data_IF_815990074886
#
_entry.id   IF_815990074886
#
_cell.length_a   1.000
_cell.length_b   1.000
_cell.length_c   1.000
_cell.angle_alpha   90.00
_cell.angle_beta   90.00
_cell.angle_gamma   90.00
#
_symmetry.space_group_name_H-M   'P 1'
#
loop_
_entity.id
_entity.type
_entity.pdbx_description
1 polymer ?
#
# COMPACT_ATOMS: atom_id res chain seq x y z
N UNK A 1 -22.83 -2.89 -1.79
CA UNK A 1 -22.08 -4.18 -2.01
C UNK A 1 -23.26 -4.67 -2.98
N UNK A 2 -23.49 -4.13 -3.14
CA UNK A 2 -25.62 -4.55 -4.76
C UNK A 2 -24.43 -4.37 -5.66
N UNK A 3 -23.84 -3.20 -5.76
CA UNK A 3 -23.39 -2.80 -6.97
C UNK A 3 -22.09 -3.09 -7.67
N UNK A 4 -21.17 -4.05 -6.95
CA UNK A 4 -19.97 -4.63 -7.63
C UNK A 4 -20.63 -6.05 -7.70
N UNK A 5 -21.96 -6.65 -7.31
CA UNK A 5 -22.38 -8.08 -7.90
C UNK A 5 -23.39 -7.98 -8.81
N UNK A 6 -22.59 -7.06 -10.09
CA UNK A 6 -23.28 -7.44 -11.29
C UNK A 6 -22.60 -8.61 -11.64
N UNK A 7 -23.53 -9.17 -12.53
CA UNK A 7 -22.81 -10.84 -13.38
C UNK A 7 -21.89 -10.60 -14.00
N UNK A 8 -21.31 -9.27 -14.72
CA UNK A 8 -20.14 -9.22 -14.86
C UNK A 8 -18.89 -8.94 -13.84
N UNK A 9 -18.88 -8.49 -13.39
CA UNK A 9 -18.34 -7.85 -11.92
C UNK A 9 -17.54 -9.46 -10.72
N UNK A 10 -18.61 -10.36 -11.08
CA UNK A 10 -18.84 -11.43 -10.25
C UNK A 10 -17.86 -12.83 -11.13
N UNK A 11 -17.38 -12.67 -12.33
CA UNK A 11 -16.69 -13.31 -13.10
C UNK A 11 -15.34 -12.81 -13.11
N UNK A 12 -15.16 -11.78 -12.31
CA UNK A 12 -14.03 -10.67 -12.25
C UNK A 12 -12.92 -11.00 -10.88
N UNK A 13 -13.49 -12.21 -10.01
CA UNK A 13 -12.78 -12.39 -8.84
C UNK A 13 -12.47 -11.40 -8.57
N UNK A 14 -13.05 -9.96 -8.60
CA UNK A 14 -12.53 -8.51 -7.46
C UNK A 14 -12.64 -9.22 -5.93
N UNK A 15 -10.90 -9.39 -5.18
CA UNK A 15 -11.06 -9.37 -4.04
C UNK A 15 -10.79 -7.83 -3.80
N UNK A 16 -12.25 -7.84 -2.69
CA UNK A 16 -13.04 -6.37 -2.21
C UNK A 16 -12.16 -6.11 -0.80
N UNK A 17 -11.56 -5.00 -0.51
CA UNK A 17 -11.65 -5.20 1.42
C UNK A 17 -12.93 -4.56 1.67
N UNK A 18 -12.62 -4.61 2.64
CA UNK A 18 -14.28 -3.53 3.67
C UNK A 18 -13.44 -2.32 2.98
N UNK A 19 -15.26 -1.60 2.75
CA UNK A 19 -14.64 0.19 1.98
C UNK A 19 -14.40 0.75 3.13
N UNK A 20 -13.09 1.79 2.99
CA UNK A 20 -13.21 2.75 4.45
C UNK A 20 -13.40 4.02 4.07
N UNK A 21 -14.05 4.58 5.18
CA UNK A 21 -14.04 5.58 5.10
C UNK A 21 -12.97 6.89 4.55
N UNK A 22 -12.97 7.83 3.61
CA UNK A 22 -12.17 8.37 3.44
C UNK A 22 -12.57 10.12 3.36
N UNK A 23 -12.18 10.80 3.68
CA UNK A 23 -12.59 12.36 4.24
C UNK A 23 -11.04 13.33 3.57
N UNK A 24 -11.42 13.88 2.71
CA UNK A 24 -10.26 14.49 2.00
C UNK A 24 -10.66 16.29 1.99
N UNK A 25 -10.11 17.38 2.32
CA UNK A 25 -10.48 18.45 1.97
C UNK A 25 -9.70 19.15 0.47
N UNK A 26 -10.58 19.47 0.20
CA UNK A 26 -10.74 19.88 -1.44
C UNK A 26 -10.42 20.86 -1.18
N UNK A 27 -8.82 21.23 -2.01
CA UNK A 27 -7.81 22.23 -2.08
C UNK A 27 -8.39 23.88 -2.99
N UNK A 28 -9.70 23.34 -3.44
CA UNK A 28 -10.40 24.81 -4.07
C UNK A 28 -11.21 25.10 -3.70
N UNK A 29 -12.31 24.32 -2.55
CA UNK A 29 -12.79 25.10 -1.92
C UNK A 29 -13.12 25.12 -0.73
N UNK A 30 -12.04 24.44 -0.16
CA UNK A 30 -11.40 24.43 1.30
C UNK A 30 -12.92 23.37 2.56
N UNK A 31 -13.82 22.93 1.23
CA UNK A 31 -15.12 22.25 1.82
C UNK A 31 -14.26 20.97 2.33
N UNK A 32 -14.73 19.84 3.61
CA UNK A 32 -14.31 18.71 3.91
C UNK A 32 -15.76 17.53 2.93
N UNK A 33 -14.93 17.09 1.89
CA UNK A 33 -15.79 16.15 1.02
C UNK A 33 -16.22 15.07 2.09
N UNK A 34 -17.00 13.75 1.66
CA UNK A 34 -16.63 12.21 2.39
C UNK A 34 -16.65 11.31 0.91
N UNK A 35 -15.54 10.42 0.84
CA UNK A 35 -15.39 9.30 0.28
C UNK A 35 -15.20 8.66 0.89
N UNK A 36 -15.39 6.99 -0.36
CA UNK A 36 -14.84 5.71 0.29
C UNK A 36 -13.56 5.13 -0.75
N UNK A 37 -12.72 4.64 0.38
CA UNK A 37 -11.96 3.79 0.02
C UNK A 37 -11.72 2.68 -0.35
N UNK A 38 -11.88 1.95 -1.76
CA UNK A 38 -12.07 0.74 -2.04
C UNK A 38 -10.88 0.16 -2.62
N UNK A 39 -10.30 -0.49 -2.39
CA UNK A 39 -9.42 -1.75 -2.61
C UNK A 39 -9.48 -3.04 -3.37
N UNK A 40 -8.60 -3.05 -4.68
CA UNK A 40 -8.82 -3.97 -5.25
C UNK A 40 -7.67 -5.03 -5.73
N UNK A 41 -7.75 -6.17 -6.65
CA UNK A 41 -6.13 -6.11 -7.35
C UNK A 41 -6.26 -5.47 -8.17
N UNK A 42 -4.90 -5.40 -8.90
CA UNK A 42 -4.66 -5.03 -10.10
C UNK A 42 -5.87 -5.49 -11.22
N UNK A 43 -6.29 -4.47 -11.88
CA UNK A 43 -7.10 -4.30 -12.80
C UNK A 43 -6.75 -3.79 -14.20
N UNK A 44 -6.82 -4.61 -15.32
CA UNK A 44 -6.07 -3.92 -16.33
C UNK A 44 -7.17 -2.93 -17.20
N UNK A 45 -7.12 -2.34 -18.13
CA UNK A 45 -7.56 -1.08 -18.45
C UNK A 45 -8.85 -1.19 -18.75
N UNK A 46 -9.07 -2.50 -19.49
CA UNK A 46 -10.76 -2.79 -19.99
C UNK A 46 -11.47 -3.04 -18.53
N UNK A 47 -10.99 -4.01 -17.91
CA UNK A 47 -11.33 -4.13 -16.21
C UNK A 47 -11.47 -2.94 -15.88
N UNK A 48 -11.09 -1.92 -15.44
CA UNK A 48 -11.04 -1.04 -14.58
C UNK A 48 -12.35 0.30 -15.11
N UNK A 49 -12.25 0.11 -16.72
CA UNK A 49 -13.28 0.52 -17.64
C UNK A 49 -14.42 -0.26 -16.87
N UNK A 50 -15.05 -1.23 -16.85
CA UNK A 50 -16.23 -1.82 -16.29
C UNK A 50 -16.54 -1.41 -15.06
N UNK A 51 -15.35 -1.51 -14.38
CA UNK A 51 -15.42 -1.52 -12.98
C UNK A 51 -16.31 -0.26 -12.29
N UNK A 52 -15.73 1.46 -13.36
CA UNK A 52 -15.96 2.60 -13.57
C UNK A 52 -17.72 2.63 -13.80
N UNK A 53 -17.58 1.74 -15.46
CA UNK A 53 -19.30 1.65 -15.74
C UNK A 53 -19.88 1.80 -14.74
N UNK A 54 -19.64 0.03 -13.90
CA UNK A 54 -20.75 -0.42 -13.23
C UNK A 54 -20.82 0.45 -12.42
N UNK A 55 -20.10 1.46 -11.45
CA UNK A 55 -20.14 2.16 -10.54
C UNK A 55 -20.63 3.39 -10.56
N UNK A 56 -20.50 4.26 -11.77
CA UNK A 56 -21.50 5.38 -12.51
C UNK A 56 -23.25 4.75 -12.33
N UNK A 57 -23.31 3.32 -13.25
CA UNK A 57 -24.97 3.21 -13.14
C UNK A 57 -25.18 2.61 -11.76
N UNK A 58 -24.50 2.34 -10.63
CA UNK A 58 -25.20 2.09 -9.49
C UNK A 58 -25.29 3.72 -8.45
N UNK A 59 -24.34 4.53 -8.54
CA UNK A 59 -24.43 5.64 -7.89
C UNK A 59 -24.34 6.64 -8.21
N UNK A 60 -24.96 6.61 -9.98
CA UNK A 60 -25.04 8.20 -10.93
C UNK A 60 -23.57 8.64 -11.16
N UNK A 61 -23.58 9.81 -11.89
CA UNK A 61 -22.26 10.19 -12.67
C UNK A 61 -21.40 10.65 -11.54
N UNK A 62 -20.47 9.90 -11.53
CA UNK A 62 -18.62 10.44 -11.06
C UNK A 62 -18.46 11.17 -12.04
N UNK A 63 -18.62 12.08 -11.75
CA UNK A 63 -18.16 13.14 -12.52
C UNK A 63 -16.56 13.42 -11.94
N UNK A 64 -15.74 14.17 -12.47
CA UNK A 64 -14.28 14.48 -12.14
C UNK A 64 -14.01 15.17 -10.97
N UNK A 65 -15.45 16.35 -10.80
CA UNK A 65 -15.96 17.40 -9.33
C UNK A 65 -16.04 16.30 -8.01
N UNK A 66 -16.18 14.99 -8.11
CA UNK A 66 -16.80 13.83 -6.94
C UNK A 66 -14.91 13.42 -6.74
N UNK A 67 -13.95 14.05 -7.65
CA UNK A 67 -12.61 13.26 -6.31
C UNK A 67 -12.34 11.64 -6.66
N UNK A 68 -12.87 11.03 -7.85
CA UNK A 68 -12.51 9.94 -8.14
C UNK A 68 -11.04 10.03 -8.44
N UNK A 69 -9.80 9.22 -7.77
CA UNK A 69 -8.70 9.52 -7.62
C UNK A 69 -8.33 7.14 -7.55
N UNK A 70 -8.07 7.08 -9.28
CA UNK A 70 -7.41 5.86 -9.50
C UNK A 70 -5.83 5.15 -8.79
N UNK A 71 -5.69 5.12 -7.55
CA UNK A 71 -4.32 4.65 -7.83
C UNK A 71 -4.02 3.35 -7.84
N UNK A 72 -3.31 3.51 -8.86
CA UNK A 72 -2.81 1.92 -9.51
C UNK A 72 -1.32 1.69 -9.40
N UNK A 73 -0.68 0.33 -9.16
CA UNK A 73 0.53 0.27 -8.86
C UNK A 73 0.56 -1.20 -9.56
N UNK A 74 1.43 -0.91 -10.77
CA UNK A 74 1.74 -2.01 -11.16
C UNK A 74 2.74 -2.97 -10.50
N UNK A 75 2.06 -4.41 -10.95
CA UNK A 75 2.58 -5.63 -9.80
C UNK A 75 4.24 -5.99 -10.22
N UNK A 76 4.53 -5.95 -11.51
CA UNK A 76 6.16 -5.96 -11.76
C UNK A 76 6.89 -4.97 -11.32
N UNK A 77 6.37 -3.93 -11.28
CA UNK A 77 7.63 -2.57 -10.73
C UNK A 77 7.00 -2.81 -9.15
N UNK A 78 5.99 -2.75 -8.48
CA UNK A 78 5.81 -2.97 -6.86
C UNK A 78 7.20 -4.19 -6.77
N UNK A 79 7.19 -5.22 -7.52
CA UNK A 79 7.77 -6.17 -7.24
C UNK A 79 9.33 -6.25 -6.99
N UNK A 80 9.73 -5.27 -8.27
CA UNK A 80 11.00 -4.74 -8.41
C UNK A 80 11.89 -3.73 -7.29
N UNK A 81 10.59 -3.14 -6.80
CA UNK A 81 11.15 -2.28 -5.85
C UNK A 81 11.00 -2.95 -4.65
N UNK A 82 9.95 -4.35 -4.06
CA UNK A 82 10.51 -4.79 -3.24
C UNK A 82 11.84 -5.57 -3.06
N UNK A 83 12.28 -6.17 -4.37
CA UNK A 83 13.31 -6.70 -4.27
C UNK A 83 14.88 -5.66 -4.03
N UNK A 84 14.71 -4.33 -4.53
CA UNK A 84 15.65 -3.15 -4.81
C UNK A 84 15.69 -3.28 -3.02
N UNK A 85 15.08 -2.33 -2.84
CA UNK A 85 14.34 -2.42 -1.12
C UNK A 85 15.21 -3.36 -0.02
N UNK A 86 15.04 -4.41 -0.50
CA UNK A 86 15.53 -5.88 0.59
C UNK A 86 16.45 -6.13 0.20
N UNK A 87 16.90 -6.09 -1.07
CA UNK A 87 18.98 -5.62 -1.31
C UNK A 87 19.64 -4.51 -0.65
N UNK A 88 18.46 -3.57 -0.78
CA UNK A 88 19.56 -2.11 -0.22
C UNK A 88 19.54 -2.51 1.16
N UNK A 89 18.41 -2.81 1.78
CA UNK A 89 18.83 -3.35 3.45
C UNK A 89 19.89 -4.30 3.61
N UNK A 90 19.84 -5.22 3.37
CA UNK A 90 20.71 -6.34 3.26
C UNK A 90 22.27 -5.83 3.09
N UNK A 91 22.83 -5.49 2.30
CA UNK A 91 23.77 -4.65 1.70
C UNK A 91 24.28 -3.82 2.98
N UNK A 92 23.28 -2.45 3.31
CA UNK A 92 23.44 -1.51 4.68
C UNK A 92 24.04 -2.19 6.30
N UNK A 93 22.92 -3.52 6.24
CA UNK A 93 23.62 -4.06 7.44
C UNK A 93 24.62 -5.11 7.55
N UNK A 94 24.82 -5.41 6.66
CA UNK A 94 26.68 -6.13 5.88
C UNK A 94 27.72 -5.19 6.47
N UNK A 95 27.58 -3.61 5.95
CA UNK A 95 28.96 -2.82 5.59
C UNK A 95 28.34 -2.15 6.93
N UNK A 96 27.29 -2.24 7.91
CA UNK A 96 27.27 -1.65 9.33
C UNK A 96 27.99 -2.44 10.37
N UNK A 97 27.33 -3.83 10.08
CA UNK A 97 28.63 -4.55 10.77
C UNK A 97 30.35 -5.19 10.62
N UNK A 98 30.28 -5.14 9.19
CA UNK A 98 31.80 -4.76 9.13
C UNK A 98 32.20 -3.49 9.42
N UNK A 99 31.46 -2.44 9.24
CA UNK A 99 32.07 -0.60 10.01
C UNK A 99 32.44 -0.88 11.73
N UNK A 100 31.39 -1.53 12.29
CA UNK A 100 31.34 -1.88 13.74
C UNK A 100 32.30 -3.25 13.94
N UNK A 101 32.68 -4.47 13.21
CA UNK A 101 33.84 -4.79 13.39
C UNK A 101 35.12 -3.99 13.24
N UNK A 102 35.40 -3.24 12.64
CA UNK A 102 36.78 -2.72 12.37
C UNK A 102 36.94 -1.92 13.65
N UNK A 103 35.51 -0.89 14.40
CA UNK A 103 35.68 -0.29 14.57
C UNK A 103 35.96 -0.05 16.13
N UNK A 104 35.58 -1.54 16.56
CA UNK A 104 34.94 -1.49 18.14
C UNK A 104 35.40 -2.56 18.70
N UNK A 105 35.94 -3.06 19.69
CA UNK A 105 36.00 -4.15 20.62
C UNK A 105 35.04 -5.54 20.35
N UNK A 106 35.13 -6.36 19.74
CA UNK A 106 34.27 -7.15 19.94
C UNK A 106 32.86 -7.26 20.84
N UNK A 107 33.50 -6.96 22.22
CA UNK A 107 32.37 -6.73 23.30
C UNK A 107 31.44 -6.41 23.40
N UNK A 108 31.79 -4.88 23.12
CA UNK A 108 31.12 -3.78 23.04
C UNK A 108 29.87 -4.05 20.94
N UNK A 109 30.64 -4.57 20.09
CA UNK A 109 29.93 -5.06 19.10
C UNK A 109 28.63 -5.47 19.33
N UNK A 110 28.90 -7.05 19.74
CA UNK A 110 27.82 -7.77 20.50
C UNK A 110 26.73 -7.46 21.18
N UNK A 111 27.32 -6.47 22.10
CA UNK A 111 26.29 -5.85 23.07
C UNK A 111 25.23 -5.17 22.24
N UNK A 112 25.66 -4.32 21.48
CA UNK A 112 24.95 -3.18 20.27
C UNK A 112 24.26 -4.10 18.84
N UNK A 113 24.71 -5.10 18.73
CA UNK A 113 24.01 -6.40 18.00
C UNK A 113 22.59 -7.16 18.73
N UNK A 114 22.96 -7.32 19.75
CA UNK A 114 21.28 -7.72 20.70
C UNK A 114 20.48 -6.48 20.77
N UNK A 115 21.09 -5.52 21.26
CA UNK A 115 20.19 -3.55 21.24
C UNK A 115 19.33 -3.98 20.35
N UNK A 116 19.96 -3.99 19.09
CA UNK A 116 19.25 -3.63 17.87
C UNK A 116 18.69 -4.65 17.76
N UNK A 117 18.60 -6.00 17.81
CA UNK A 117 17.63 -7.21 17.92
C UNK A 117 16.53 -6.57 18.15
N UNK A 118 16.66 -6.52 19.99
CA UNK A 118 15.65 -6.42 20.89
C UNK A 118 14.44 -5.28 19.76
N UNK A 119 15.21 -3.93 19.68
CA UNK A 119 14.36 -3.09 19.07
C UNK A 119 13.78 -2.90 17.85
N UNK A 120 14.08 -4.04 17.03
CA UNK A 120 13.20 -4.58 15.64
C UNK A 120 12.07 -5.40 16.30
N UNK A 121 12.32 -6.47 17.25
CA UNK A 121 11.46 -7.23 17.72
C UNK A 121 10.19 -6.32 18.47
N UNK A 122 10.31 -5.29 19.35
CA UNK A 122 9.41 -4.90 19.94
C UNK A 122 8.67 -3.88 18.76
N UNK A 123 9.14 -3.45 17.33
CA UNK A 123 8.56 -2.08 16.51
C UNK A 123 7.93 -3.72 15.64
N UNK A 124 8.33 -5.18 15.52
CA UNK A 124 7.48 -5.86 14.92
C UNK A 124 6.43 -6.72 15.94
N UNK A 125 6.35 -6.63 17.32
CA UNK A 125 5.24 -6.68 18.24
C UNK A 125 4.63 -5.96 18.40
N UNK A 126 4.79 -4.45 18.42
CA UNK A 126 3.43 -3.77 18.40
C UNK A 126 2.92 -3.76 17.14
N UNK A 127 3.24 -3.58 15.65
CA UNK A 127 2.48 -3.26 14.49
C UNK A 127 1.87 -4.73 14.05
N UNK A 128 2.28 -5.50 14.56
CA UNK A 128 1.82 -6.76 13.89
C UNK A 128 0.27 -7.17 14.34
#
# INVERSE_FOLDING_TARGET
>A
MAALDTEELRNLDLEVGPPQPYNYVDPQTGGQKYGVLIHTRFLNQQEEKLVITALEKAFGEIDEESGLQVNQVEPVIGKELLFNAFYAVVISWVLILIYIAFRFEFKSGVAGLLALIHDVLWIIGVFA
#
